data_IF_576093672119
#
_entry.id   IF_576093672119
#
_cell.length_a   1.000
_cell.length_b   1.000
_cell.length_c   1.000
_cell.angle_alpha   90.00
_cell.angle_beta   90.00
_cell.angle_gamma   90.00
#
_symmetry.space_group_name_H-M   'P 1'
#
loop_
_entity.id
_entity.type
_entity.pdbx_description
1 polymer ?
#
# COMPACT_ATOMS: atom_id res chain seq x y z
N UNK A 1 4.15 -10.18 -31.39
CA UNK A 1 2.76 -10.62 -31.32
C UNK A 1 2.96 -10.79 -29.44
N UNK A 2 2.57 -9.57 -28.76
CA UNK A 2 2.20 -10.13 -27.43
C UNK A 2 0.83 -10.15 -27.32
N UNK A 3 0.30 -11.12 -26.97
CA UNK A 3 -1.37 -11.42 -26.92
C UNK A 3 -1.48 -11.11 -25.42
N UNK A 4 -2.00 -9.81 -25.31
CA UNK A 4 -2.44 -9.41 -23.57
C UNK A 4 -3.97 -10.40 -23.38
N UNK A 5 -3.64 -11.49 -22.58
CA UNK A 5 -5.45 -11.88 -22.51
C UNK A 5 -6.02 -11.92 -21.16
N UNK A 6 -6.57 -10.70 -21.54
CA UNK A 6 -7.58 -9.45 -20.58
C UNK A 6 -8.62 -11.02 -20.16
N UNK A 7 -8.15 -11.24 -18.78
CA UNK A 7 -9.20 -11.96 -17.79
C UNK A 7 -10.27 -10.57 -17.83
N UNK A 8 -11.34 -10.90 -18.25
CA UNK A 8 -12.71 -10.36 -18.10
C UNK A 8 -13.28 -11.33 -16.82
N UNK A 9 -13.15 -11.26 -15.76
CA UNK A 9 -14.18 -12.01 -15.15
C UNK A 9 -15.47 -11.82 -15.20
N UNK A 10 -16.31 -12.43 -15.98
CA UNK A 10 -17.76 -13.25 -16.50
C UNK A 10 -18.22 -12.73 -15.54
N UNK A 11 -19.37 -12.08 -15.31
CA UNK A 11 -20.72 -12.49 -14.18
C UNK A 11 -21.04 -13.74 -14.18
N UNK A 12 -20.76 -14.64 -15.60
CA UNK A 12 -21.43 -15.77 -15.49
C UNK A 12 -20.86 -17.08 -14.52
N UNK A 13 -19.80 -16.65 -13.69
CA UNK A 13 -18.90 -17.42 -12.80
C UNK A 13 -19.87 -17.15 -10.95
N UNK A 14 -20.33 -15.84 -11.39
CA UNK A 14 -21.57 -15.68 -9.99
C UNK A 14 -22.05 -17.22 -9.96
N UNK A 15 -22.05 -17.89 -8.99
CA UNK A 15 -22.68 -19.23 -8.48
C UNK A 15 -21.74 -20.72 -8.57
N UNK A 16 -21.22 -20.45 -9.70
CA UNK A 16 -20.20 -21.93 -9.77
C UNK A 16 -18.66 -21.57 -8.99
N UNK A 17 -17.71 -20.45 -8.44
CA UNK A 17 -17.05 -20.42 -7.77
C UNK A 17 -17.24 -20.59 -5.97
N UNK A 18 -16.24 -21.37 -5.32
CA UNK A 18 -16.83 -21.00 -3.76
C UNK A 18 -17.03 -19.58 -3.64
N UNK A 19 -18.40 -19.41 -2.83
CA UNK A 19 -18.71 -17.51 -2.33
C UNK A 19 -17.15 -17.29 -1.25
N UNK A 20 -16.97 -17.63 -1.16
CA UNK A 20 -15.65 -16.97 -0.25
C UNK A 20 -14.58 -18.24 -0.43
N UNK A 21 -13.34 -16.79 -0.87
CA UNK A 21 -11.68 -18.15 -0.60
C UNK A 21 -10.85 -17.12 -0.12
N UNK A 22 -10.61 -17.82 1.08
CA UNK A 22 -9.49 -17.14 1.83
C UNK A 22 -7.99 -17.70 1.56
N UNK A 23 -6.91 -17.02 0.87
CA UNK A 23 -5.30 -17.32 1.33
C UNK A 23 -4.67 -16.48 1.86
N UNK A 24 -3.39 -16.74 2.06
CA UNK A 24 -2.56 -15.80 2.32
C UNK A 24 -1.33 -16.53 3.93
N UNK A 25 -0.66 -15.99 4.33
CA UNK A 25 0.02 -16.66 4.98
C UNK A 25 0.33 -15.80 6.27
N UNK A 26 0.77 -16.00 7.74
CA UNK A 26 1.26 -14.93 8.42
C UNK A 26 2.45 -15.32 8.96
N UNK A 27 3.61 -14.76 8.92
CA UNK A 27 4.86 -14.76 9.87
C UNK A 27 5.23 -14.85 10.92
N UNK A 28 5.47 -14.73 11.88
CA UNK A 28 6.30 -14.25 13.28
C UNK A 28 7.44 -15.03 13.70
N UNK A 29 8.40 -13.65 14.19
CA UNK A 29 9.64 -13.64 13.89
C UNK A 29 10.08 -12.62 15.45
N UNK A 30 10.87 -13.89 16.16
CA UNK A 30 10.98 -13.47 17.78
C UNK A 30 12.89 -13.44 17.49
N UNK A 31 13.46 -12.29 18.45
CA UNK A 31 14.52 -12.44 18.44
C UNK A 31 14.82 -11.93 19.99
N UNK A 32 15.53 -12.85 20.93
CA UNK A 32 16.39 -12.61 22.19
C UNK A 32 17.38 -12.42 22.18
N UNK A 33 17.91 -11.18 22.93
CA UNK A 33 19.13 -10.37 22.83
C UNK A 33 19.42 -10.34 24.47
N UNK A 34 20.66 -10.65 24.72
CA UNK A 34 21.33 -11.04 25.62
C UNK A 34 22.71 -9.87 25.87
N UNK A 35 23.15 -8.84 26.39
CA UNK A 35 24.49 -8.74 25.96
C UNK A 35 24.22 -7.10 26.54
N UNK A 36 25.49 -6.07 26.83
CA UNK A 36 26.17 -5.08 27.15
C UNK A 36 25.18 -3.95 26.40
N UNK A 37 24.80 -3.87 25.12
CA UNK A 37 23.88 -2.79 24.83
C UNK A 37 22.81 -2.77 25.09
N UNK A 38 22.43 -1.22 24.91
CA UNK A 38 21.13 -0.84 25.68
C UNK A 38 20.27 -1.21 24.58
N UNK A 39 19.92 -2.23 24.09
CA UNK A 39 18.91 -2.44 23.46
C UNK A 39 17.66 -3.65 24.19
N UNK A 40 16.57 -3.76 23.48
CA UNK A 40 15.53 -4.26 23.81
C UNK A 40 15.61 -6.00 24.01
N UNK A 41 15.71 -6.61 24.85
CA UNK A 41 16.00 -8.11 25.34
C UNK A 41 15.30 -8.76 24.38
N UNK A 42 14.07 -8.16 24.28
CA UNK A 42 12.80 -9.20 23.25
C UNK A 42 12.01 -8.60 22.68
N UNK A 43 12.58 -8.75 20.95
CA UNK A 43 12.27 -8.15 19.96
C UNK A 43 10.97 -9.14 19.54
N UNK A 44 10.17 -8.92 18.46
CA UNK A 44 9.03 -9.75 17.84
C UNK A 44 8.64 -8.60 16.26
N UNK A 45 8.82 -9.08 15.18
CA UNK A 45 7.94 -8.81 14.30
C UNK A 45 6.85 -9.85 13.72
N UNK A 46 5.67 -9.31 13.45
CA UNK A 46 4.36 -10.14 13.07
C UNK A 46 4.11 -9.96 11.92
N UNK A 47 4.11 -10.59 10.62
CA UNK A 47 3.66 -10.30 9.24
C UNK A 47 2.63 -10.59 8.47
N UNK A 48 2.03 -10.74 7.69
CA UNK A 48 1.15 -11.33 7.30
C UNK A 48 0.75 -10.68 6.06
N UNK A 49 0.22 -11.34 5.18
CA UNK A 49 -0.84 -11.14 3.59
C UNK A 49 -1.54 -12.12 3.62
N UNK A 50 -3.06 -11.44 3.39
CA UNK A 50 -4.33 -12.57 3.84
C UNK A 50 -5.23 -11.84 2.22
N UNK A 51 -5.71 -12.48 1.42
CA UNK A 51 -6.64 -12.03 0.18
C UNK A 51 -7.66 -12.55 0.90
N UNK A 52 -8.76 -12.15 0.64
CA UNK A 52 -9.93 -12.37 0.38
C UNK A 52 -10.93 -11.99 -0.85
N UNK A 53 -11.27 -13.50 -1.51
CA UNK A 53 -11.80 -13.46 -3.22
C UNK A 53 -13.39 -13.81 -2.65
N UNK A 54 -13.76 -12.60 -2.97
CA UNK A 54 -16.02 -13.21 -2.97
C UNK A 54 -16.13 -13.33 -4.44
N UNK A 55 -16.52 -14.61 -4.28
CA UNK A 55 -17.51 -15.09 -6.22
C UNK A 55 -16.60 -15.25 -6.78
N UNK A 56 -15.27 -14.92 -6.96
CA UNK A 56 -14.35 -14.85 -7.65
C UNK A 56 -14.70 -13.16 -8.45
N UNK A 57 -15.17 -11.96 -7.94
CA UNK A 57 -15.37 -10.82 -8.42
C UNK A 57 -15.07 -10.28 -7.93
N UNK A 58 -14.93 -10.06 -6.34
CA UNK A 58 -14.66 -8.71 -5.44
C UNK A 58 -12.93 -9.50 -4.88
N UNK A 59 -12.19 -8.89 -5.30
CA UNK A 59 -10.36 -9.40 -4.48
C UNK A 59 -10.46 -8.50 -3.51
N UNK A 60 -9.79 -8.56 -2.31
CA UNK A 60 -9.70 -8.15 -0.59
C UNK A 60 -8.25 -8.57 -0.70
N UNK A 61 -7.43 -7.77 -0.89
CA UNK A 61 -5.44 -8.26 -0.30
C UNK A 61 -5.28 -7.23 0.93
N UNK A 62 -5.00 -7.96 1.83
CA UNK A 62 -5.22 -7.56 3.34
C UNK A 62 -3.55 -7.33 3.51
N UNK A 63 -2.69 -6.89 4.12
CA UNK A 63 -1.52 -7.01 4.31
C UNK A 63 -1.39 -6.00 5.82
N UNK A 64 -0.66 -6.69 6.88
CA UNK A 64 -0.22 -5.62 8.39
C UNK A 64 1.67 -6.06 8.70
N UNK A 65 1.94 -5.59 9.16
CA UNK A 65 3.43 -5.66 10.11
C UNK A 65 3.05 -4.85 11.01
N UNK A 66 3.28 -5.52 12.24
CA UNK A 66 3.19 -5.30 13.84
C UNK A 66 4.45 -5.68 14.33
N UNK A 67 5.24 -4.70 15.28
CA UNK A 67 6.54 -4.95 15.83
C UNK A 67 6.42 -4.38 17.13
N UNK A 68 7.27 -4.57 18.25
CA UNK A 68 7.76 -3.34 19.53
C UNK A 68 8.64 -2.92 19.23
N UNK A 69 9.44 -3.04 17.88
CA UNK A 69 10.36 -1.95 17.75
C UNK A 69 10.17 -0.79 17.52
N UNK A 70 10.82 0.34 18.28
CA UNK A 70 10.60 1.87 17.88
C UNK A 70 11.99 2.14 17.36
N UNK A 71 11.86 3.37 16.66
CA UNK A 71 12.81 4.02 16.20
C UNK A 71 13.22 4.62 16.83
N UNK A 72 14.69 4.89 17.49
CA UNK A 72 15.11 5.75 18.55
C UNK A 72 15.00 7.00 18.03
N UNK A 73 15.24 7.46 16.63
CA UNK A 73 15.69 8.58 15.80
C UNK A 73 13.97 8.84 15.31
N UNK A 74 13.81 10.03 15.04
CA UNK A 74 12.78 10.72 14.12
C UNK A 74 12.39 10.42 12.96
N UNK A 75 12.25 9.07 12.81
CA UNK A 75 12.14 8.09 11.35
C UNK A 75 10.35 8.47 11.18
N UNK A 76 10.04 8.77 10.29
CA UNK A 76 8.75 9.27 9.58
C UNK A 76 8.51 7.58 9.44
N UNK A 77 8.85 6.26 9.52
CA UNK A 77 8.38 4.92 9.18
C UNK A 77 7.62 4.58 10.06
N UNK A 78 7.15 3.75 10.07
CA UNK A 78 6.37 3.11 11.26
C UNK A 78 6.62 1.45 11.19
N UNK A 79 6.85 0.44 11.77
CA UNK A 79 7.27 -0.97 11.49
C UNK A 79 5.46 -1.16 11.38
N UNK A 80 4.75 -0.44 12.12
CA UNK A 80 3.02 -1.11 12.41
C UNK A 80 2.75 -0.43 11.32
N UNK A 81 2.19 -1.20 10.57
CA UNK A 81 1.25 -1.16 9.26
C UNK A 81 0.09 -1.64 8.64
N UNK A 82 -0.77 -1.31 8.12
CA UNK A 82 -2.18 -1.88 7.80
C UNK A 82 -2.44 -0.99 6.05
N UNK A 83 -2.40 -2.17 5.38
CA UNK A 83 -3.10 -1.58 4.14
C UNK A 83 -4.22 -2.61 3.78
N UNK A 84 -5.38 -2.07 2.98
CA UNK A 84 -6.45 -3.09 2.46
C UNK A 84 -6.28 -2.69 0.69
N UNK A 85 -6.34 -3.28 0.23
CA UNK A 85 -6.23 -3.03 -1.61
C UNK A 85 -7.93 -3.69 -2.47
N UNK A 86 -8.56 -3.41 -1.84
CA UNK A 86 -10.13 -4.13 -2.89
C UNK A 86 -9.89 -4.03 -4.10
N UNK A 87 -10.36 -4.20 -4.47
CA UNK A 87 -10.44 -4.56 -6.62
C UNK A 87 -12.10 -5.00 -6.83
N UNK A 88 -12.32 -4.39 -8.01
CA UNK A 88 -13.16 -5.28 -8.22
C UNK A 88 -13.16 -4.12 -9.80
N UNK A 89 -12.99 -5.46 -10.89
CA UNK A 89 -13.29 -5.25 -11.73
C UNK A 89 -11.54 -4.53 -12.72
N UNK A 90 -12.36 -3.10 -12.73
CA UNK A 90 -11.15 -1.81 -13.46
C UNK A 90 -11.22 -0.81 -12.44
N UNK A 91 -11.60 -1.07 -11.17
CA UNK A 91 -11.30 0.06 -10.17
C UNK A 91 -10.50 -1.28 -8.72
N UNK A 92 -9.25 0.02 -8.55
CA UNK A 92 -8.32 -0.68 -7.48
C UNK A 92 -8.63 0.41 -6.41
N UNK A 93 -9.20 0.23 -5.22
CA UNK A 93 -8.78 1.17 -3.86
C UNK A 93 -7.67 0.67 -3.10
N UNK A 94 -6.91 1.97 -2.18
CA UNK A 94 -5.78 1.47 -1.34
C UNK A 94 -6.47 2.66 -0.15
N UNK A 95 -6.40 1.91 0.92
CA UNK A 95 -6.48 2.53 2.14
C UNK A 95 -5.58 1.84 3.16
N UNK A 96 -4.99 2.77 3.97
CA UNK A 96 -4.15 2.68 5.20
C UNK A 96 -2.53 3.01 4.87
N UNK A 97 -1.74 1.61 5.08
CA UNK A 97 -0.48 2.54 4.75
C UNK A 97 -0.04 1.84 3.40
N UNK A 98 0.09 2.59 2.59
CA UNK A 98 -0.20 2.17 1.12
C UNK A 98 1.34 3.50 0.17
N UNK A 99 1.65 2.65 -1.01
CA UNK A 99 2.50 3.37 -2.00
C UNK A 99 1.30 3.40 -3.46
N UNK A 100 1.91 4.57 -3.63
CA UNK A 100 1.08 4.78 -5.23
C UNK A 100 2.13 5.56 -6.01
N UNK A 101 2.38 5.20 -7.16
CA UNK A 101 3.60 6.05 -8.15
C UNK A 101 2.38 6.36 -9.42
N UNK A 102 2.52 7.52 -9.96
CA UNK A 102 1.92 9.01 -10.54
C UNK A 102 2.60 8.72 -11.97
N UNK A 103 4.39 9.21 -11.71
CA UNK A 103 5.27 9.07 -12.51
C UNK A 103 6.88 9.21 -12.17
N UNK A 104 7.76 9.20 -12.29
CA UNK A 104 8.96 9.07 -11.83
C UNK A 104 9.16 10.22 -11.26
N UNK A 105 8.37 11.64 -11.95
CA UNK A 105 8.94 13.28 -11.26
C UNK A 105 8.16 13.79 -10.07
N UNK A 106 6.93 12.99 -9.74
CA UNK A 106 5.80 13.48 -8.83
C UNK A 106 6.19 12.57 -7.68
N UNK A 107 5.00 11.67 -7.65
CA UNK A 107 4.55 10.55 -6.72
C UNK A 107 5.20 9.19 -7.30
N UNK A 108 6.30 9.00 -7.00
CA UNK A 108 6.85 7.74 -6.97
C UNK A 108 7.32 6.88 -6.10
N UNK A 109 6.39 5.88 -5.94
CA UNK A 109 6.55 4.65 -4.98
C UNK A 109 6.45 5.07 -3.22
N UNK A 110 6.42 6.92 -3.44
CA UNK A 110 6.09 7.08 -1.66
C UNK A 110 5.44 6.45 -1.17
N UNK A 111 5.42 6.06 -0.18
CA UNK A 111 4.67 5.73 1.06
C UNK A 111 3.58 6.60 1.93
N UNK A 112 2.76 6.78 2.01
CA UNK A 112 1.12 7.20 2.65
C UNK A 112 0.79 6.41 3.44
N UNK A 113 0.06 7.38 4.81
CA UNK A 113 -1.28 6.83 5.24
C UNK A 113 -2.19 7.47 4.79
N UNK A 114 -3.11 6.50 4.34
CA UNK A 114 -4.58 7.19 3.68
C UNK A 114 -5.50 6.19 2.35
N UNK A 115 -5.98 7.31 1.78
CA UNK A 115 -6.42 6.59 0.31
C UNK A 115 -6.37 6.94 -0.77
N UNK A 116 -6.19 6.05 -1.54
CA UNK A 116 -6.24 6.33 -3.15
C UNK A 116 -7.01 5.08 -3.88
N UNK A 117 -6.96 5.66 -5.24
CA UNK A 117 -7.51 4.63 -6.22
C UNK A 117 -7.25 4.84 -7.57
N UNK A 118 -7.17 3.66 -8.23
CA UNK A 118 -6.61 3.39 -9.72
C UNK A 118 -7.77 3.22 -10.56
N UNK A 119 -8.45 3.70 -11.51
CA UNK A 119 -9.39 3.53 -12.23
C UNK A 119 -8.88 3.25 -13.98
N UNK A 120 -8.86 1.91 -14.55
CA UNK A 120 -8.15 1.88 -15.74
C UNK A 120 -9.63 1.01 -16.37
N UNK A 121 -10.21 1.18 -16.91
CA UNK A 121 -11.20 0.73 -17.81
C UNK A 121 -10.92 0.02 -19.36
N UNK A 122 -11.18 -1.05 -19.30
CA UNK A 122 -10.28 -2.01 -20.41
C UNK A 122 -10.94 -1.50 -22.09
N UNK A 123 -11.71 -0.46 -22.33
CA UNK A 123 -11.87 0.14 -23.60
C UNK A 123 -11.69 1.28 -23.62
N UNK A 124 -11.13 2.16 -22.70
CA UNK A 124 -11.32 3.81 -22.65
C UNK A 124 -9.45 4.15 -23.03
N UNK A 125 -8.57 2.99 -23.23
CA UNK A 125 -7.06 3.30 -23.09
C UNK A 125 -6.74 4.37 -22.17
N UNK A 126 -6.94 4.58 -20.71
CA UNK A 126 -7.10 5.34 -19.45
C UNK A 126 -6.90 5.20 -18.67
N UNK A 127 -6.42 5.78 -17.79
CA UNK A 127 -5.68 5.58 -16.39
C UNK A 127 -6.24 6.55 -15.89
N UNK A 128 -6.73 6.48 -14.65
CA UNK A 128 -7.18 7.70 -13.77
C UNK A 128 -6.48 6.87 -12.04
N UNK A 129 -5.42 7.80 -11.36
CA UNK A 129 -5.06 7.57 -10.08
C UNK A 129 -5.42 8.78 -9.33
N UNK A 130 -5.52 8.84 -8.46
CA UNK A 130 -5.35 9.50 -7.47
C UNK A 130 -5.51 9.19 -5.62
N UNK A 131 -4.65 10.49 -4.89
CA UNK A 131 -4.52 9.67 -3.71
C UNK A 131 -4.52 11.21 -2.79
N UNK A 132 -5.41 10.47 -1.46
CA UNK A 132 -4.69 11.73 -0.43
C UNK A 132 -4.48 10.94 0.80
N UNK A 133 -3.47 11.73 1.43
CA UNK A 133 -3.10 10.99 2.77
C UNK A 133 -1.75 11.61 3.76
N UNK A 134 -1.59 11.06 4.67
CA UNK A 134 -0.26 11.86 5.44
C UNK A 134 0.83 11.31 4.65
N UNK A 135 1.98 12.21 4.36
CA UNK A 135 3.14 11.83 3.39
C UNK A 135 4.26 11.60 4.64
N UNK A 136 4.01 12.31 5.59
CA UNK A 136 5.12 11.99 6.98
C UNK A 136 4.42 12.16 8.03
N UNK A 137 4.40 11.76 9.21
CA UNK A 137 4.36 12.18 10.34
C UNK A 137 4.78 13.06 11.71
N UNK A 138 4.10 13.79 12.12
CA UNK A 138 4.88 14.78 13.28
C UNK A 138 5.79 14.16 14.26
N UNK A 139 7.22 14.24 14.04
CA UNK A 139 7.92 14.09 15.49
C UNK A 139 8.22 15.42 16.23
N UNK A 140 7.47 15.50 17.49
CA UNK A 140 8.34 16.62 18.51
C UNK A 140 9.95 16.22 18.63
N UNK A 141 10.80 17.08 19.20
CA UNK A 141 11.86 17.08 19.58
C UNK A 141 12.36 15.97 21.25
N UNK A 142 12.86 15.24 21.26
CA UNK A 142 12.82 14.10 22.38
C UNK A 142 14.32 14.63 23.05
N UNK A 143 14.51 15.05 24.05
CA UNK A 143 15.41 15.93 24.57
C UNK A 143 16.46 14.71 25.52
N UNK A 144 15.37 13.75 25.23
CA UNK A 144 16.21 12.76 25.62
C UNK A 144 16.75 11.79 24.64
N UNK A 145 16.89 12.08 23.15
CA UNK A 145 17.21 11.37 22.43
C UNK A 145 18.06 12.31 21.41
N UNK A 146 18.94 13.12 21.98
CA UNK A 146 19.46 13.97 21.22
C UNK A 146 19.52 13.93 19.73
N UNK A 147 19.62 12.96 19.13
CA UNK A 147 19.78 12.71 17.14
C UNK A 147 18.38 12.64 17.10
N UNK A 148 17.48 13.04 17.26
CA UNK A 148 15.97 13.22 17.52
C UNK A 148 15.42 14.77 16.21
N UNK A 149 15.31 14.52 15.38
CA UNK A 149 15.02 15.32 14.39
C UNK A 149 13.33 15.75 14.36
N UNK A 150 13.06 17.09 14.44
CA UNK A 150 11.51 17.46 14.65
C UNK A 150 11.08 17.56 13.23
N UNK A 151 10.19 16.33 13.40
CA UNK A 151 9.09 16.72 11.84
C UNK A 151 8.11 17.23 11.55
N UNK A 152 7.13 17.71 10.75
CA UNK A 152 6.21 18.57 10.78
C UNK A 152 5.18 17.39 9.70
N UNK A 153 3.88 17.50 10.33
CA UNK A 153 2.79 16.39 9.50
C UNK A 153 2.93 16.88 8.51
N UNK A 154 2.92 15.99 6.95
CA UNK A 154 3.01 16.68 6.01
C UNK A 154 1.94 15.88 5.48
N UNK A 155 0.94 16.62 4.71
CA UNK A 155 -0.54 15.68 3.81
C UNK A 155 -0.10 16.35 2.36
N UNK A 156 -0.86 15.52 1.90
CA UNK A 156 -0.60 15.11 0.41
C UNK A 156 -1.61 14.57 -0.63
N UNK A 157 -2.25 15.44 -1.60
CA UNK A 157 -2.92 14.92 -2.50
C UNK A 157 -2.79 14.90 -3.94
N UNK A 158 -3.42 14.24 -4.87
CA UNK A 158 -2.70 14.36 -6.30
C UNK A 158 -3.55 13.24 -6.73
N UNK A 159 -3.11 13.94 -8.05
CA UNK A 159 -4.31 13.16 -9.14
C UNK A 159 -3.27 12.94 -10.55
N UNK A 160 -3.56 11.97 -11.49
CA UNK A 160 -2.64 11.36 -12.62
C UNK A 160 -4.07 10.97 -13.50
N UNK A 161 -4.02 11.68 -14.40
CA UNK A 161 -4.63 11.08 -15.74
C UNK A 161 -3.42 10.84 -16.01
N UNK A 162 -3.60 9.43 -17.14
CA UNK A 162 -2.52 8.73 -18.51
C UNK A 162 -3.65 8.10 -19.83
N UNK A 163 -3.34 8.96 -20.89
CA UNK A 163 -3.94 8.08 -21.73
C UNK A 163 -3.21 7.58 -22.68
N UNK A 164 -3.38 6.22 -22.87
CA UNK A 164 -2.04 5.52 -23.80
C UNK A 164 -2.85 4.73 -24.54
N UNK A 165 -3.37 5.26 -25.78
CA UNK A 165 -3.45 5.02 -26.92
C UNK A 165 -2.15 3.88 -27.82
N UNK A 166 -2.49 3.48 -28.81
CA UNK A 166 -0.96 2.07 -29.09
C UNK A 166 0.05 2.91 -29.87
N UNK A 167 0.18 4.33 -30.17
CA UNK A 167 1.08 4.79 -30.84
C UNK A 167 2.35 6.10 -29.58
N UNK A 168 1.41 6.18 -29.01
CA UNK A 168 1.91 7.67 -27.74
C UNK A 168 1.25 7.52 -26.89
N UNK A 169 1.69 8.03 -25.55
CA UNK A 169 0.91 7.97 -24.02
C UNK A 169 1.19 10.09 -23.86
N UNK A 170 0.03 10.28 -23.54
CA UNK A 170 -0.06 11.40 -22.75
C UNK A 170 -0.26 11.47 -21.15
N UNK A 171 0.44 11.97 -20.04
CA UNK A 171 -0.15 12.05 -18.73
C UNK A 171 -0.34 13.55 -18.23
N UNK A 172 -1.18 13.71 -17.73
CA UNK A 172 -1.42 15.41 -16.88
C UNK A 172 -1.05 14.49 -14.91
N UNK A 173 -0.05 14.91 -14.45
CA UNK A 173 -0.28 14.83 -12.72
C UNK A 173 -0.58 16.35 -12.40
N UNK A 174 -1.20 16.55 -11.20
CA UNK A 174 -1.49 17.63 -10.17
C UNK A 174 -1.17 16.98 -8.87
#
# INVERSE_FOLDING_TARGET
FISVTSYSQELSQIGKSKLFKLTGGIAANTVFYEGALNRDPFTYFINGNVNLNISGVYNIPFSFSYSNQKFNTSNPFSFNRLSIHPSYKWVTTHIGDVNMTFSPYTLNGHQFTGFGFDISPPKTNLKISAMYGRLLKESEYDEDIPESEPSFKRIGYGINALYYPENYSVGLTI
#
